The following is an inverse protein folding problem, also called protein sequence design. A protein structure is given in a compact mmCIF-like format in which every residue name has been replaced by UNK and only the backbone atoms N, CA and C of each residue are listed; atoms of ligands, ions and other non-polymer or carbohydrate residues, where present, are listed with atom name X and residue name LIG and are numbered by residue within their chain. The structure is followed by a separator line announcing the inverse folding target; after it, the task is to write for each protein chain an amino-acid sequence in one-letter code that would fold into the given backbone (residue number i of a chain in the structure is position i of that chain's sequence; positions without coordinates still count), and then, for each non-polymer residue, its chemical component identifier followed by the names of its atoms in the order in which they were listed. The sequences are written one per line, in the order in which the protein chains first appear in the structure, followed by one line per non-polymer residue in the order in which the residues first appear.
data_IF_779059510604
#
_entry.id   IF_779059510604
#
_cell.length_a   1.000
_cell.length_b   1.000
_cell.length_c   1.000
_cell.angle_alpha   90.00
_cell.angle_beta   90.00
_cell.angle_gamma   90.00
#
_symmetry.space_group_name_H-M   'P 1'
#
loop_
_entity.id
_entity.type
_entity.pdbx_description
1 polymer ?
#
# COMPACT_ATOMS: atom_id res chain seq x y z
N UNK A 1 -10.84 25.59 -0.41
CA UNK A 1 -9.59 25.60 -0.53
C UNK A 1 -8.66 24.89 0.05
N UNK A 2 -8.38 25.24 1.19
CA UNK A 2 -7.75 24.14 2.05
C UNK A 2 -7.97 22.66 2.37
N UNK A 3 -9.47 22.33 2.74
CA UNK A 3 -10.16 20.77 2.75
C UNK A 3 -9.81 20.30 1.54
N UNK A 4 -10.18 20.49 0.12
CA UNK A 4 -10.07 20.01 -0.84
C UNK A 4 -8.62 19.59 -1.01
N UNK A 5 -7.37 20.47 -0.68
CA UNK A 5 -6.38 19.90 -0.81
C UNK A 5 -5.85 18.95 -0.06
N UNK A 6 -6.32 18.61 1.20
CA UNK A 6 -5.77 17.70 2.11
C UNK A 6 -6.75 16.46 1.60
N UNK A 7 -8.00 16.75 0.77
CA UNK A 7 -8.72 15.40 0.50
C UNK A 7 -7.70 14.41 -0.49
N UNK A 8 -7.24 15.44 -1.53
CA UNK A 8 -6.38 15.20 -3.18
C UNK A 8 -5.23 14.55 -2.22
N UNK A 9 -3.85 15.23 -1.56
CA UNK A 9 -3.20 15.08 -1.20
C UNK A 9 -3.39 13.30 -0.65
N UNK A 10 -4.65 12.88 0.53
CA UNK A 10 -4.80 11.87 1.24
C UNK A 10 -5.31 11.11 0.02
N UNK A 11 -5.86 11.54 -1.30
CA UNK A 11 -6.36 10.18 -2.33
C UNK A 11 -5.08 9.71 -2.93
N UNK A 12 -4.08 10.55 -3.21
CA UNK A 12 -2.73 10.94 -3.79
C UNK A 12 -1.99 9.26 -2.97
N UNK A 13 -1.91 9.55 -1.67
CA UNK A 13 -1.59 8.92 -0.64
C UNK A 13 -2.03 7.49 -0.71
N UNK A 14 -2.92 7.59 -0.73
CA UNK A 14 -3.80 6.19 -0.44
C UNK A 14 -3.75 5.20 -1.80
N UNK A 15 -3.94 5.98 -2.74
CA UNK A 15 -4.03 5.04 -4.43
C UNK A 15 -2.82 4.90 -4.95
N UNK A 16 -1.81 5.78 -4.88
CA UNK A 16 -0.61 5.71 -5.62
C UNK A 16 0.76 5.60 -4.64
N UNK A 17 0.74 6.24 -3.53
CA UNK A 17 2.37 6.21 -2.57
C UNK A 17 2.32 4.80 -1.99
N UNK A 18 1.05 4.37 -1.13
CA UNK A 18 0.62 3.00 -0.59
C UNK A 18 0.97 2.26 -1.59
N UNK A 19 0.22 2.04 -2.49
CA UNK A 19 0.68 0.37 -3.52
C UNK A 19 1.64 0.42 -3.93
N UNK A 20 2.52 1.54 -4.40
CA UNK A 20 4.01 1.43 -5.04
C UNK A 20 4.79 1.12 -4.05
N UNK A 21 4.59 1.65 -2.62
CA UNK A 21 5.93 1.58 -1.48
C UNK A 21 5.45 0.32 -1.02
N UNK A 22 4.53 -0.66 -1.37
CA UNK A 22 4.13 -1.72 -0.65
C UNK A 22 4.66 -2.94 -1.79
N UNK A 23 4.32 -2.88 -2.89
CA UNK A 23 5.04 -3.42 -3.80
C UNK A 23 6.53 -3.00 -3.77
N UNK A 24 6.96 -2.37 -3.67
CA UNK A 24 8.38 -1.80 -3.58
C UNK A 24 9.21 -2.93 -2.68
N UNK A 25 8.65 -2.56 -1.41
CA UNK A 25 8.91 -3.14 0.17
C UNK A 25 8.71 -4.85 -0.05
N UNK A 26 7.91 -5.27 -0.68
CA UNK A 26 7.29 -6.74 -1.04
C UNK A 26 8.41 -7.31 -1.38
N UNK A 27 8.72 -6.63 -2.38
CA UNK A 27 9.93 -7.05 -3.44
C UNK A 27 11.34 -7.63 -2.73
N UNK A 28 11.19 -6.82 -1.96
CA UNK A 28 12.49 -7.65 -0.92
C UNK A 28 12.12 -8.09 -0.30
N UNK A 29 10.97 -8.16 0.61
CA UNK A 29 10.48 -8.60 2.05
C UNK A 29 9.79 -9.49 2.24
N UNK A 30 9.36 -9.99 0.91
CA UNK A 30 8.08 -11.13 1.08
C UNK A 30 8.26 -12.30 -0.24
N UNK A 31 7.59 -13.37 0.52
CA UNK A 31 8.31 -14.67 -0.02
C UNK A 31 6.72 -14.90 -1.00
N UNK A 32 6.00 -13.89 -0.93
CA UNK A 32 4.97 -14.17 -2.08
C UNK A 32 4.78 -13.35 -2.94
N UNK A 33 4.19 -13.16 -4.10
CA UNK A 33 4.10 -12.45 -5.35
C UNK A 33 4.16 -10.64 -4.78
N UNK A 34 5.04 -9.61 -4.75
CA UNK A 34 5.11 -8.30 -4.49
C UNK A 34 3.48 -7.42 -5.28
N UNK A 35 3.60 -8.13 -6.33
CA UNK A 35 1.96 -7.50 -7.65
C UNK A 35 0.89 -7.93 -6.51
N UNK A 36 0.75 -8.89 -5.71
CA UNK A 36 -0.13 -8.99 -5.00
C UNK A 36 -0.47 -8.27 -3.36
N UNK A 37 0.37 -7.81 -3.46
CA UNK A 37 0.25 -7.18 -2.03
C UNK A 37 0.09 -5.66 -2.43
N UNK A 38 0.77 -5.24 -3.49
CA UNK A 38 0.45 -3.87 -3.91
C UNK A 38 -1.33 -3.50 -4.70
N UNK A 39 -1.62 -4.76 -4.68
CA UNK A 39 -2.60 -5.47 -5.39
C UNK A 39 -3.83 -4.96 -4.18
N UNK A 40 -3.42 -5.77 -3.15
CA UNK A 40 -4.86 -5.69 -1.86
C UNK A 40 -4.37 -4.35 -1.07
N UNK A 41 -3.21 -3.60 -0.90
CA UNK A 41 -3.42 -2.44 -0.66
C UNK A 41 -3.80 -1.49 -1.41
N UNK A 42 -4.45 -1.57 -3.10
CA UNK A 42 -4.60 -0.39 -3.86
C UNK A 42 -6.32 -1.15 -3.57
N UNK A 43 -7.15 -2.11 -3.28
CA UNK A 43 -8.18 -2.33 -3.20
C UNK A 43 -8.65 -1.69 -1.72
N UNK A 44 -8.10 -1.81 -0.90
CA UNK A 44 -8.45 -1.98 0.18
C UNK A 44 -6.82 -1.09 1.38
N UNK A 45 -6.74 -0.17 1.44
CA UNK A 45 -5.45 0.35 1.72
C UNK A 45 -5.08 0.47 2.65
N UNK A 46 -5.86 0.77 3.91
CA UNK A 46 -5.67 0.36 5.55
C UNK A 46 -5.17 -1.08 5.46
N UNK A 47 -6.25 -2.01 5.17
CA UNK A 47 -6.36 -3.20 5.92
C UNK A 47 -5.52 -3.77 5.42
N UNK A 48 -4.81 -4.01 3.72
CA UNK A 48 -4.04 -4.56 2.84
C UNK A 48 -3.23 -3.96 3.41
N UNK A 49 -2.60 -2.92 3.98
CA UNK A 49 -1.20 -2.24 4.30
C UNK A 49 -1.18 -3.08 6.08
N UNK A 50 -2.20 -3.46 6.86
CA UNK A 50 -1.98 -4.07 8.20
C UNK A 50 -1.70 -5.71 8.21
N UNK A 51 -2.53 -6.13 6.88
CA UNK A 51 -2.08 -7.61 6.34
C UNK A 51 -0.36 -7.69 5.40
N UNK A 52 -0.46 -6.90 5.11
CA UNK A 52 1.27 -6.74 4.42
C UNK A 52 2.02 -6.87 5.39
N UNK A 53 1.92 -5.77 6.67
CA UNK A 53 2.82 -5.74 7.28
C UNK A 53 2.80 -7.10 8.24
N UNK A 54 1.79 -7.55 8.44
CA UNK A 54 1.62 -8.91 9.54
C UNK A 54 1.93 -9.96 9.22
N UNK A 55 1.38 -10.56 7.97
CA UNK A 55 1.54 -11.39 7.43
C UNK A 55 2.26 -11.76 5.69
N UNK A 56 2.39 -10.85 5.04
CA UNK A 56 3.31 -10.76 4.22
C UNK A 56 4.89 -10.27 3.74
N UNK A 57 5.33 -9.44 4.86
CA UNK A 57 6.67 -8.77 5.34
C UNK A 57 7.50 -9.47 6.45
N UNK A 58 7.62 -11.39 5.12
CA UNK A 58 7.85 -12.73 6.16
C UNK A 58 9.11 -13.37 5.32
N UNK A 59 9.97 -12.40 4.56
CA UNK A 59 11.64 -12.76 4.06
C UNK A 59 12.39 -11.90 5.16
#
# INVERSE_FOLDING_TARGET
MAGEFIIILLFIVFVVVLPLWTYSDAAENSTQPAFLWALVVFLAPLLGLLLYVLLGRNR
#
